data_IF_880416365905
#
_entry.id   IF_880416365905
#
_cell.length_a   1.000
_cell.length_b   1.000
_cell.length_c   1.000
_cell.angle_alpha   90.00
_cell.angle_beta   90.00
_cell.angle_gamma   90.00
#
_symmetry.space_group_name_H-M   'P 1'
#
loop_
_entity.id
_entity.type
_entity.pdbx_description
1 polymer ?
#
# COMPACT_ATOMS: atom_id res chain seq x y z
N UNK A 1 7.91 21.88 -11.43
CA UNK A 1 7.47 21.49 -9.21
C UNK A 1 7.99 20.26 -9.75
N UNK A 2 8.41 19.70 -8.91
CA UNK A 2 9.15 18.09 -8.52
C UNK A 2 8.36 17.88 -7.34
N UNK A 3 7.02 17.11 -7.84
CA UNK A 3 5.89 16.97 -6.55
C UNK A 3 6.63 15.20 -6.04
N UNK A 4 7.41 15.34 -5.13
CA UNK A 4 7.78 14.06 -3.96
C UNK A 4 7.05 12.54 -4.05
N UNK A 5 7.48 12.10 -4.98
CA UNK A 5 6.65 10.61 -5.12
C UNK A 5 6.51 9.61 -3.64
N UNK A 6 6.85 10.85 -2.53
CA UNK A 6 6.24 9.83 -0.63
C UNK A 6 4.89 10.79 -0.14
N UNK A 7 4.62 11.55 -1.66
CA UNK A 7 2.90 11.84 -0.97
C UNK A 7 2.42 12.11 -2.10
N UNK A 8 2.64 10.77 -2.78
CA UNK A 8 1.68 10.74 -4.36
C UNK A 8 0.44 10.25 -3.74
N UNK A 9 0.03 9.55 -2.55
CA UNK A 9 -1.04 9.33 -1.80
C UNK A 9 -1.60 9.15 -0.32
N UNK A 10 -2.37 9.18 0.04
CA UNK A 10 -2.57 9.31 2.10
C UNK A 10 -2.01 8.36 2.52
N UNK A 11 -1.78 7.91 3.12
CA UNK A 11 -1.47 6.88 4.55
C UNK A 11 -2.61 6.23 4.60
N UNK A 12 -2.79 4.48 4.29
CA UNK A 12 -4.14 3.97 4.54
C UNK A 12 -3.72 2.27 4.66
N UNK A 13 -4.21 2.39 5.16
CA UNK A 13 -4.31 0.94 6.10
C UNK A 13 -4.94 -0.15 5.19
N UNK A 14 -4.29 -1.46 4.92
CA UNK A 14 -4.91 -2.45 3.98
C UNK A 14 -4.79 -3.60 4.92
N UNK A 15 -5.88 -4.03 4.86
CA UNK A 15 -6.55 -5.42 5.54
C UNK A 15 -5.95 -6.60 5.03
N UNK A 16 -4.37 -7.06 5.58
CA UNK A 16 -3.78 -7.91 4.83
C UNK A 16 -3.73 -9.51 5.83
N UNK A 17 -4.93 -8.71 7.19
CA UNK A 17 -4.61 -9.89 8.38
C UNK A 17 -5.82 -11.12 7.77
N UNK A 18 -6.65 -10.87 6.48
CA UNK A 18 -7.85 -11.83 6.52
C UNK A 18 -7.72 -12.40 5.37
N UNK A 19 -6.78 -12.10 4.32
CA UNK A 19 -6.29 -12.75 2.94
C UNK A 19 -5.15 -13.58 3.12
N UNK A 20 -3.71 -12.54 4.21
CA UNK A 20 -2.61 -12.68 3.69
C UNK A 20 -1.66 -11.73 3.04
N UNK A 21 -2.67 -11.33 1.82
CA UNK A 21 -2.03 -10.64 1.00
C UNK A 21 -3.37 -9.19 0.82
N UNK A 22 -2.40 -8.24 0.20
CA UNK A 22 -3.48 -6.87 -0.07
C UNK A 22 -2.44 -6.21 -0.75
N UNK A 23 -2.92 -5.39 -1.63
CA UNK A 23 -2.61 -4.62 -2.93
C UNK A 23 -3.03 -2.62 -2.37
N UNK A 24 -2.22 -2.17 -2.71
CA UNK A 24 -1.90 -0.98 -2.51
C UNK A 24 -3.66 -0.50 -3.09
N UNK A 25 -4.54 0.39 -3.13
CA UNK A 25 -4.89 0.97 -4.38
C UNK A 25 -4.75 2.07 -5.29
N UNK A 26 -3.89 2.29 -4.85
CA UNK A 26 -3.02 3.89 -5.18
C UNK A 26 -1.96 3.72 -5.73
N UNK A 27 -1.02 3.03 -5.27
CA UNK A 27 0.51 2.87 -6.04
C UNK A 27 0.62 1.80 -6.84
N UNK A 28 -0.36 0.73 -6.16
CA UNK A 28 -0.45 -1.15 -6.34
C UNK A 28 0.35 -1.44 -5.97
N UNK A 29 1.16 -1.31 -4.90
CA UNK A 29 2.14 -2.00 -4.02
C UNK A 29 1.49 -3.10 -3.33
N UNK A 30 2.20 -4.40 -3.75
CA UNK A 30 1.33 -5.92 -3.24
C UNK A 30 2.32 -5.98 -1.85
N UNK A 31 1.34 -6.38 -0.81
CA UNK A 31 1.68 -6.87 0.54
C UNK A 31 1.54 -7.94 0.90
N UNK A 32 2.45 -8.84 1.39
CA UNK A 32 2.13 -9.98 1.57
C UNK A 32 2.37 -10.36 3.36
N UNK A 33 1.59 -11.12 3.76
CA UNK A 33 1.90 -10.47 5.40
C UNK A 33 2.63 -12.36 5.66
N UNK A 34 4.34 -12.40 5.92
CA UNK A 34 5.21 -13.14 6.62
C UNK A 34 5.18 -13.54 7.68
N UNK A 35 4.90 -15.16 7.85
CA UNK A 35 5.03 -15.19 9.61
C UNK A 35 6.39 -15.46 9.80
#
# INVERSE_FOLDING_TARGET
PQMKLWNSHPRVYLPIESSGWAKCPYCGAEYTLRR
#
